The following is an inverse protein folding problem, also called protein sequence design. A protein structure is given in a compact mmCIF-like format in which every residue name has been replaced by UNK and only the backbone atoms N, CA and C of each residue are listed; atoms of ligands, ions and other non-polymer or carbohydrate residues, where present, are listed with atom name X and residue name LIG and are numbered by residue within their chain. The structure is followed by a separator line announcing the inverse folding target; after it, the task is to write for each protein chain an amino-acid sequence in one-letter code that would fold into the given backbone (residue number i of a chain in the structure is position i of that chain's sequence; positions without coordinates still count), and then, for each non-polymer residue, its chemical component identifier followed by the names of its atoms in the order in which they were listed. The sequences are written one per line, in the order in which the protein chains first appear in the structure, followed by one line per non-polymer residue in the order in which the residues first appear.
data_IF_733922966817
#
_entry.id   IF_733922966817
#
_cell.length_a   1.000
_cell.length_b   1.000
_cell.length_c   1.000
_cell.angle_alpha   90.00
_cell.angle_beta   90.00
_cell.angle_gamma   90.00
#
_symmetry.space_group_name_H-M   'P 1'
#
loop_
_entity.id
_entity.type
_entity.pdbx_description
1 polymer ?
#
# COMPACT_ATOMS: atom_id res chain seq x y z
N UNK A 1 8.78 -10.28 11.01
CA UNK A 1 7.09 -9.65 11.56
C UNK A 1 6.54 -9.64 10.05
N UNK A 2 5.33 -9.57 10.50
CA UNK A 2 3.84 -8.97 8.94
C UNK A 2 3.67 -7.78 9.43
N UNK A 3 3.55 -7.57 10.63
CA UNK A 3 2.76 -6.05 11.55
C UNK A 3 3.64 -5.84 12.47
N UNK A 4 4.04 -4.32 12.88
CA UNK A 4 3.82 -4.40 14.08
C UNK A 4 3.09 -3.02 13.98
N UNK A 5 3.15 -2.43 15.77
CA UNK A 5 2.06 -1.42 16.12
C UNK A 5 2.67 -0.90 17.51
N UNK A 6 2.61 0.72 17.23
CA UNK A 6 3.26 1.56 18.26
C UNK A 6 2.41 2.90 18.47
N UNK A 7 1.90 3.05 19.64
CA UNK A 7 1.46 4.03 20.13
C UNK A 7 2.66 5.21 20.71
N UNK A 8 2.92 6.04 20.13
CA UNK A 8 4.24 6.97 20.56
C UNK A 8 3.46 8.24 21.92
N UNK A 9 4.89 8.83 22.71
CA UNK A 9 3.89 9.47 23.71
C UNK A 9 3.45 11.07 23.43
N UNK A 10 3.82 11.11 21.68
CA UNK A 10 3.06 12.51 21.03
C UNK A 10 1.40 11.70 20.51
N UNK A 11 1.27 10.44 20.74
CA UNK A 11 -0.22 10.33 20.43
C UNK A 11 -0.22 10.07 19.39
N UNK A 12 0.55 9.71 18.74
CA UNK A 12 0.73 9.19 17.14
C UNK A 12 0.73 8.00 17.37
N UNK A 13 -0.34 7.17 16.26
CA UNK A 13 -0.40 5.51 16.19
C UNK A 13 0.44 5.43 14.86
N UNK A 14 1.66 4.44 15.26
CA UNK A 14 2.50 3.79 14.09
C UNK A 14 1.90 2.55 13.74
N UNK A 15 1.68 1.93 12.83
CA UNK A 15 1.80 0.82 11.96
C UNK A 15 2.75 0.63 10.94
N UNK A 16 3.35 -0.10 11.63
CA UNK A 16 4.67 -0.82 10.25
C UNK A 16 3.51 -2.29 9.27
N UNK A 17 3.61 -1.85 8.46
CA UNK A 17 3.18 -3.40 8.15
C UNK A 17 4.31 -3.61 6.79
N UNK A 18 5.10 -4.93 6.71
CA UNK A 18 6.61 -5.54 6.45
C UNK A 18 5.85 -6.26 5.05
N UNK A 19 4.74 -6.62 5.13
CA UNK A 19 4.27 -7.51 3.71
C UNK A 19 2.66 -7.96 3.61
N UNK A 20 2.63 -7.81 2.72
CA UNK A 20 0.99 -8.73 2.30
C UNK A 20 0.57 -10.21 2.33
N UNK A 21 0.89 -10.59 3.55
CA UNK A 21 0.59 -12.39 3.16
C UNK A 21 -1.17 -12.37 3.52
N UNK A 22 -1.49 -13.52 3.39
CA UNK A 22 -2.87 -14.50 4.24
C UNK A 22 -3.30 -13.63 5.24
N UNK A 23 -2.12 -13.82 6.23
CA UNK A 23 -2.41 -13.22 7.54
C UNK A 23 -2.59 -11.69 8.03
N UNK A 24 -2.28 -10.98 6.79
CA UNK A 24 -1.63 -9.12 7.42
C UNK A 24 -3.35 -8.63 6.97
N UNK A 25 -4.25 -9.08 6.57
CA UNK A 25 -5.77 -8.52 6.71
C UNK A 25 -5.98 -8.76 8.02
N UNK A 26 -6.36 -9.54 8.99
CA UNK A 26 -6.04 -10.16 9.87
C UNK A 26 -5.33 -9.19 11.25
N UNK A 27 -4.33 -9.35 10.92
CA UNK A 27 -3.81 -8.37 11.89
C UNK A 27 -3.69 -6.98 11.54
N UNK A 28 -3.83 -6.34 10.21
CA UNK A 28 -4.20 -5.13 10.18
C UNK A 28 -5.51 -4.45 11.08
N UNK A 29 -6.83 -5.63 10.29
CA UNK A 29 -7.46 -5.22 11.41
C UNK A 29 -7.77 -5.10 13.10
N UNK A 30 -6.74 -5.89 13.31
CA UNK A 30 -6.38 -5.97 15.46
C UNK A 30 -5.68 -4.52 15.74
N UNK A 31 -4.76 -4.29 14.25
CA UNK A 31 -3.70 -2.57 14.56
C UNK A 31 -5.25 -1.86 14.49
N UNK A 32 -5.90 -1.90 13.94
CA UNK A 32 -6.92 -0.46 13.38
C UNK A 32 -7.59 -0.41 14.80
N UNK A 33 -8.07 -1.57 15.11
CA UNK A 33 -8.74 -2.00 16.51
C UNK A 33 -7.97 -1.51 17.66
N UNK A 34 -7.10 -1.25 17.80
CA UNK A 34 -5.95 -0.83 18.80
C UNK A 34 -5.81 0.38 18.77
N UNK A 35 -5.71 1.01 17.20
CA UNK A 35 -5.63 2.79 17.06
C UNK A 35 -6.31 3.19 17.21
N UNK A 36 -8.21 2.80 17.43
CA UNK A 36 -9.47 3.07 17.69
C UNK A 36 -9.20 3.20 19.31
N UNK A 37 -9.07 1.71 20.02
CA UNK A 37 -8.98 2.15 21.36
C UNK A 37 -8.09 3.08 21.57
N UNK A 38 -7.02 3.11 21.44
CA UNK A 38 -6.01 4.50 21.74
C UNK A 38 -6.76 6.45 22.07
N UNK A 39 -7.45 5.85 21.20
CA UNK A 39 -8.08 7.72 21.25
C UNK A 39 -7.53 8.29 20.43
N UNK A 40 -6.57 8.12 19.23
CA UNK A 40 -5.48 8.69 18.60
C UNK A 40 -6.98 8.72 17.45
N UNK A 41 -6.85 9.89 16.56
CA UNK A 41 -7.09 10.55 15.27
C UNK A 41 -5.65 10.99 14.33
N UNK A 42 -4.36 10.25 14.73
CA UNK A 42 -3.28 10.34 13.69
C UNK A 42 -2.89 8.90 13.56
N UNK A 43 -2.71 8.65 12.52
CA UNK A 43 -2.22 7.29 11.62
C UNK A 43 -1.26 7.33 10.77
N UNK A 44 0.28 7.16 11.46
CA UNK A 44 1.05 6.47 10.40
C UNK A 44 1.45 5.22 9.65
N UNK A 45 0.43 4.90 8.42
CA UNK A 45 1.23 3.21 7.68
C UNK A 45 2.12 3.53 7.23
N UNK A 46 3.07 3.10 7.66
CA UNK A 46 4.40 2.60 7.10
C UNK A 46 4.73 1.48 6.30
N UNK A 47 5.25 1.49 5.00
CA UNK A 47 4.98 0.28 4.08
C UNK A 47 6.50 0.70 3.37
N UNK A 48 7.57 0.80 3.84
CA UNK A 48 8.71 1.88 3.69
C UNK A 48 9.27 0.16 4.05
N UNK A 49 9.87 -0.33 2.62
CA UNK A 49 10.87 -1.75 2.67
C UNK A 49 9.93 -2.92 2.16
N UNK A 50 8.65 -2.65 2.02
CA UNK A 50 7.80 -3.60 2.00
C UNK A 50 7.34 -3.80 0.48
N UNK A 51 7.62 -4.91 -0.03
CA UNK A 51 7.63 -5.38 -1.29
C UNK A 51 6.46 -5.78 -1.69
N UNK A 52 5.63 -5.64 -1.20
CA UNK A 52 3.55 -6.08 -1.64
C UNK A 52 3.68 -7.65 -1.13
N UNK A 53 2.95 -8.63 -1.85
CA UNK A 53 2.00 -9.36 -1.72
C UNK A 53 0.94 -9.15 -2.08
N UNK A 54 0.08 -10.18 -1.64
CA UNK A 54 -1.55 -10.31 -1.91
C UNK A 54 -1.84 -8.98 -2.31
N UNK A 55 -2.83 -9.14 -3.53
CA UNK A 55 -3.20 -7.64 -4.22
C UNK A 55 -4.72 -7.43 -3.48
N UNK A 56 -5.44 -9.07 -2.79
CA UNK A 56 -6.53 -9.02 -2.35
C UNK A 56 -6.50 -8.28 -0.72
N UNK A 57 -5.29 -8.92 0.06
CA UNK A 57 -4.68 -7.90 1.11
C UNK A 57 -5.07 -6.24 1.05
N UNK A 58 -3.91 -5.94 0.14
CA UNK A 58 -4.15 -4.53 0.08
C UNK A 58 -5.64 -4.11 -0.58
N UNK A 59 -6.33 -4.69 -1.22
CA UNK A 59 -8.32 -4.38 -1.53
C UNK A 59 -8.60 -4.33 -0.03
N UNK A 60 -8.89 -5.31 0.98
CA UNK A 60 -9.01 -5.52 2.19
C UNK A 60 -8.90 -4.38 3.00
N UNK A 61 -7.43 -3.71 3.03
CA UNK A 61 -7.15 -2.99 4.01
C UNK A 61 -7.42 -1.50 3.34
N UNK A 62 -7.16 -1.28 2.49
CA UNK A 62 -8.16 0.08 1.64
C UNK A 62 -9.24 0.03 2.00
N UNK A 63 -10.30 -0.93 1.87
CA UNK A 63 -11.58 -0.90 2.26
C UNK A 63 -11.89 -0.41 3.65
N UNK A 64 -11.26 -0.58 4.44
CA UNK A 64 -11.34 0.26 6.30
C UNK A 64 -11.09 1.97 5.97
N UNK A 65 -10.90 2.64 4.78
CA UNK A 65 -10.71 3.94 4.29
C UNK A 65 -11.55 4.15 3.53
N UNK A 66 -12.28 3.69 2.66
CA UNK A 66 -12.91 3.92 1.92
C UNK A 66 -14.61 3.66 1.65
N UNK A 67 -15.59 4.16 0.65
CA UNK A 67 -16.49 3.49 0.74
C UNK A 67 -16.73 2.71 -0.01
N UNK A 68 -18.39 1.95 -0.23
CA UNK A 68 -17.77 0.81 -0.92
C UNK A 68 -18.31 1.16 -2.53
N UNK A 69 -17.62 0.16 -3.35
CA UNK A 69 -17.63 0.81 -4.77
C UNK A 69 -16.41 1.58 -5.07
N UNK A 70 -15.38 2.31 -4.17
CA UNK A 70 -14.30 2.70 -4.94
C UNK A 70 -13.55 2.21 -5.69
N UNK A 71 -12.80 2.20 -6.87
CA UNK A 71 -12.17 1.94 -7.16
C UNK A 71 -10.31 2.01 -6.56
N UNK A 72 -9.57 0.86 -5.91
CA UNK A 72 -8.55 0.66 -5.34
C UNK A 72 -7.05 0.05 -6.16
N UNK A 73 -7.66 -0.63 -7.42
CA UNK A 73 -7.00 -0.86 -8.53
C UNK A 73 -7.34 -1.14 -9.77
N UNK A 74 -6.97 -0.76 -10.83
CA UNK A 74 -7.23 -1.31 -12.23
C UNK A 74 -6.10 -2.09 -12.62
N UNK A 75 -6.29 -3.50 -13.34
CA UNK A 75 -5.78 -4.20 -14.22
C UNK A 75 -5.73 -4.24 -15.61
N UNK A 76 -5.20 -3.45 -16.05
CA UNK A 76 -4.96 -3.18 -17.65
C UNK A 76 -4.51 -4.03 -18.57
N UNK A 77 -5.24 -4.75 -19.31
CA UNK A 77 -4.40 -5.88 -20.15
C UNK A 77 -3.94 -5.27 -21.48
N UNK A 78 -4.23 -3.74 -21.87
CA UNK A 78 -3.65 -3.15 -23.00
C UNK A 78 -4.10 -3.42 -24.22
N UNK A 79 -5.46 -3.40 -23.93
CA UNK A 79 -6.75 -3.20 -24.64
C UNK A 79 -6.86 -4.50 -25.81
N UNK A 80 -6.36 -5.52 -25.30
CA UNK A 80 -6.80 -7.09 -25.73
C UNK A 80 -7.54 -7.29 -25.11
N UNK A 81 -8.23 -7.04 -23.64
CA UNK A 81 -9.45 -7.15 -22.97
C UNK A 81 -10.07 -5.96 -22.34
N UNK A 82 -11.07 -6.16 -21.37
CA UNK A 82 -11.32 -4.56 -20.93
C UNK A 82 -10.72 -5.09 -19.40
N UNK A 83 -10.56 -3.81 -19.14
CA UNK A 83 -10.05 -3.37 -17.82
C UNK A 83 -10.71 -4.57 -16.20
N UNK A 84 -9.91 -4.94 -15.38
CA UNK A 84 -10.68 -5.24 -14.45
C UNK A 84 -10.34 -4.23 -13.21
N UNK A 85 -11.51 -4.09 -12.45
CA UNK A 85 -11.52 -3.37 -11.64
C UNK A 85 -11.54 -3.87 -9.76
N UNK A 86 -10.43 -3.48 -9.66
CA UNK A 86 -10.71 -4.47 -7.80
C UNK A 86 -11.24 -2.46 -6.57
N UNK A 87 -12.56 -3.02 -6.17
CA UNK A 87 -13.12 -1.80 -5.47
C UNK A 87 -12.78 -2.25 -4.02
N UNK A 88 -13.00 -1.03 -3.15
CA UNK A 88 -13.33 -1.15 -1.73
C UNK A 88 -14.83 -2.23 -1.58
N UNK A 89 -14.40 -3.15 -0.30
CA UNK A 89 -15.65 -3.36 0.21
C UNK A 89 -16.47 -2.50 1.24
N UNK A 90 -15.97 -1.29 1.57
CA UNK A 90 -16.51 -0.41 2.03
C UNK A 90 -16.69 -0.44 3.26
N UNK A 91 -15.60 -1.11 4.50
CA UNK A 91 -15.86 -0.56 5.83
C UNK A 91 -15.76 0.56 6.38
N UNK A 92 -15.35 1.50 5.81
CA UNK A 92 -15.06 2.66 5.58
C UNK A 92 -15.46 3.88 7.42
N UNK A 93 -14.46 2.99 8.39
CA UNK A 93 -15.04 2.91 9.60
C UNK A 93 -14.52 4.60 10.28
N UNK A 94 -13.60 5.54 9.38
CA UNK A 94 -13.31 6.44 9.54
C UNK A 94 -13.81 7.46 9.03
N UNK A 95 -14.35 8.48 10.00
CA UNK A 95 -14.61 9.91 9.62
C UNK A 95 -13.66 10.98 9.25
N UNK A 96 -14.08 11.99 9.19
CA UNK A 96 -13.30 13.15 8.44
C UNK A 96 -12.35 13.57 9.51
N UNK A 97 -12.26 13.29 10.60
CA UNK A 97 -11.30 13.58 11.48
C UNK A 97 -9.84 12.97 11.55
N UNK A 98 -9.73 11.91 10.62
CA UNK A 98 -8.68 10.48 10.62
C UNK A 98 -7.55 11.98 9.99
N UNK A 99 -6.16 11.82 10.42
CA UNK A 99 -4.99 12.21 9.68
C UNK A 99 -4.17 11.12 9.68
N UNK A 100 -4.09 10.82 8.35
CA UNK A 100 -3.37 10.25 7.94
C UNK A 100 -1.90 10.48 7.14
N UNK A 101 -1.12 9.95 7.39
CA UNK A 101 0.16 9.70 6.68
C UNK A 101 0.62 8.28 6.16
N UNK A 102 0.93 8.16 5.13
CA UNK A 102 1.47 7.13 4.76
C UNK A 102 3.46 7.11 4.25
N UNK A 103 3.96 6.46 5.05
CA UNK A 103 5.55 6.74 4.46
C UNK A 103 5.77 5.45 3.52
N UNK A 104 6.47 6.06 2.60
CA UNK A 104 7.00 5.07 1.43
C UNK A 104 8.40 5.31 1.11
N UNK A 105 8.99 4.31 0.35
CA UNK A 105 10.31 4.40 0.41
C UNK A 105 10.89 4.00 -1.25
N UNK A 106 11.94 3.36 -1.68
CA UNK A 106 12.13 2.79 -3.42
C UNK A 106 12.21 1.33 -2.53
N UNK A 107 12.05 0.53 -1.19
CA UNK A 107 11.85 -0.83 -0.83
C UNK A 107 10.05 -0.81 -1.17
N UNK A 108 9.01 0.13 -0.99
CA UNK A 108 7.86 -0.04 -1.51
C UNK A 108 6.97 -0.48 -2.12
N UNK A 109 6.67 -1.42 -2.91
CA UNK A 109 6.43 -2.13 -4.18
C UNK A 109 5.16 -2.55 -4.21
N UNK A 110 4.52 -3.37 -5.83
CA UNK A 110 3.36 -3.65 -5.87
C UNK A 110 1.91 -2.95 -4.72
N UNK A 111 1.63 -4.28 -4.10
CA UNK A 111 0.31 -4.33 -3.25
C UNK A 111 0.64 -3.04 -2.17
N UNK A 112 1.84 -2.81 -1.62
CA UNK A 112 2.33 -1.21 -1.28
C UNK A 112 2.12 -0.06 -1.92
N UNK A 113 1.96 0.25 -3.06
CA UNK A 113 2.23 0.85 -4.45
C UNK A 113 0.79 0.91 -4.39
N UNK A 114 -0.15 -0.08 -4.31
CA UNK A 114 -1.80 -0.53 -4.55
C UNK A 114 -2.61 0.44 -3.49
N UNK A 115 -2.11 0.05 -2.31
CA UNK A 115 -2.95 0.60 -1.09
C UNK A 115 -2.39 2.38 -0.75
N UNK A 116 -1.25 2.48 -0.78
CA UNK A 116 -0.62 3.74 -0.89
C UNK A 116 -1.67 4.32 -2.10
N UNK A 117 -1.08 4.11 -3.13
CA UNK A 117 -1.87 5.15 -4.38
C UNK A 117 -3.15 5.17 -4.27
N UNK A 118 -4.38 4.28 -3.85
CA UNK A 118 -5.47 4.48 -3.14
C UNK A 118 -6.10 5.39 -2.48
N UNK A 119 -5.57 5.08 -1.15
CA UNK A 119 -5.38 6.13 0.01
C UNK A 119 -5.17 7.66 -0.34
N UNK A 120 -4.12 7.47 -1.36
CA UNK A 120 -3.69 9.11 -1.88
C UNK A 120 -4.67 9.44 -2.50
N UNK A 121 -4.76 8.99 -3.92
CA UNK A 121 -5.62 9.60 -5.32
C UNK A 121 -7.09 9.41 -4.65
N UNK A 122 -7.80 8.75 -3.42
CA UNK A 122 -9.26 9.39 -2.46
C UNK A 122 -9.20 10.02 -1.61
N UNK A 123 -7.47 10.75 -1.40
CA UNK A 123 -7.56 12.13 -0.31
C UNK A 123 -7.57 11.59 1.19
N UNK A 124 -7.66 10.37 1.34
CA UNK A 124 -7.46 9.74 2.81
C UNK A 124 -6.42 10.00 3.30
N UNK A 125 -4.91 9.94 2.73
CA UNK A 125 -3.84 10.47 3.34
C UNK A 125 -2.99 10.58 2.52
N UNK A 126 -1.73 11.67 2.78
CA UNK A 126 -0.55 12.28 2.61
C UNK A 126 0.60 11.12 2.32
N UNK A 127 1.07 11.11 0.96
CA UNK A 127 2.62 10.13 1.00
C UNK A 127 3.83 10.86 1.39
N UNK A 128 4.41 10.74 2.13
CA UNK A 128 5.73 11.18 2.56
C UNK A 128 6.90 10.23 2.58
N UNK A 129 8.34 10.13 2.15
CA UNK A 129 9.48 9.60 2.26
C UNK A 129 10.12 10.11 0.71
N UNK A 130 10.15 8.45 0.55
CA UNK A 130 10.36 8.78 -0.94
C UNK A 130 9.92 7.86 -2.06
N UNK A 131 10.18 8.50 -3.43
CA UNK A 131 9.45 7.14 -4.79
C UNK A 131 9.62 5.97 -4.64
N UNK A 132 8.30 5.32 -5.17
CA UNK A 132 7.80 4.32 -4.58
C UNK A 132 8.84 3.40 -6.04
N UNK A 133 9.25 2.07 -5.72
CA UNK A 133 9.90 0.96 -7.03
C UNK A 133 9.06 0.86 -7.72
N UNK A 134 7.92 1.43 -7.82
CA UNK A 134 7.35 1.00 -9.95
C UNK A 134 7.04 -0.64 -9.96
N UNK A 135 6.52 -1.04 -9.35
CA UNK A 135 6.60 -2.62 -10.18
C UNK A 135 5.06 -2.66 -10.04
N UNK A 136 4.30 -2.15 -11.12
CA UNK A 136 3.09 -2.30 -12.09
C UNK A 136 2.97 -3.26 -12.28
N UNK A 137 4.02 -4.03 -12.84
CA UNK A 137 3.39 -5.41 -13.75
C UNK A 137 2.98 -6.81 -13.14
N UNK A 138 1.76 -7.13 -13.87
CA UNK A 138 1.18 -8.07 -13.52
C UNK A 138 1.49 -9.90 -14.29
N UNK A 139 1.98 -10.42 -13.69
CA UNK A 139 2.77 -11.60 -13.70
C UNK A 139 2.46 -13.09 -13.92
N UNK A 140 1.68 -13.68 -14.97
CA UNK A 140 1.49 -15.36 -14.95
C UNK A 140 2.12 -16.04 -15.17
N UNK A 141 2.65 -17.64 -14.47
CA UNK A 141 3.38 -18.50 -14.78
C UNK A 141 2.78 -19.38 -15.43
N UNK A 142 3.16 -19.38 -16.97
CA UNK A 142 2.68 -20.36 -17.36
C UNK A 142 3.72 -21.77 -17.77
N UNK A 143 3.01 -22.74 -17.10
CA UNK A 143 3.79 -24.31 -17.34
C UNK A 143 4.24 -24.61 -18.79
N UNK A 144 5.60 -25.44 -19.13
CA UNK A 144 5.88 -25.17 -20.49
C UNK A 144 6.01 -26.77 -20.74
N UNK A 145 7.13 -26.99 -19.78
CA UNK A 145 7.12 -28.83 -19.81
C UNK A 145 7.69 -29.17 -18.41
N UNK A 146 7.73 -30.48 -18.26
CA UNK A 146 8.94 -30.69 -17.28
C UNK A 146 9.44 -30.08 -16.13
N UNK A 147 8.75 -29.69 -15.73
CA UNK A 147 9.17 -28.22 -14.71
C UNK A 147 9.78 -27.62 -14.77
N UNK A 148 8.77 -26.60 -15.88
CA UNK A 148 9.42 -25.32 -16.40
C UNK A 148 8.16 -24.64 -16.19
N UNK A 149 8.60 -23.47 -16.10
CA UNK A 149 7.52 -21.97 -16.26
C UNK A 149 8.03 -21.07 -17.08
N UNK A 150 7.32 -20.73 -17.51
CA UNK A 150 7.86 -19.16 -18.35
C UNK A 150 6.84 -18.17 -17.40
N UNK A 151 7.79 -16.99 -17.46
CA UNK A 151 6.97 -15.56 -16.51
C UNK A 151 6.46 -14.88 -17.81
N UNK A 152 5.31 -14.46 -17.74
CA UNK A 152 4.48 -13.74 -18.65
C UNK A 152 4.11 -12.34 -18.64
N UNK A 153 4.28 -11.35 -18.46
CA UNK A 153 3.80 -10.05 -18.35
C UNK A 153 2.41 -9.80 -18.59
N UNK A 154 1.27 -9.65 -18.39
CA UNK A 154 0.00 -9.96 -18.90
C UNK A 154 -0.61 -8.92 -18.56
N UNK A 155 -0.82 -8.08 -17.60
CA UNK A 155 -1.26 -6.90 -17.42
C UNK A 155 -0.43 -5.92 -16.51
N UNK A 156 -0.67 -4.49 -16.44
CA UNK A 156 -0.35 -3.34 -15.80
C UNK A 156 -1.59 -3.71 -14.74
N UNK A 157 -0.76 -2.60 -13.28
CA UNK A 157 -1.48 -1.98 -12.54
C UNK A 157 -1.79 -0.60 -12.94
N UNK A 158 -2.73 0.03 -12.73
CA UNK A 158 -3.12 1.49 -12.60
C UNK A 158 -3.78 1.91 -11.50
N UNK A 159 -3.41 2.94 -10.47
CA UNK A 159 -4.19 3.61 -9.20
C UNK A 159 -5.64 3.95 -10.16
N UNK A 160 -6.31 4.66 -9.13
CA UNK A 160 -8.19 4.41 -9.11
C UNK A 160 -8.03 5.91 -9.95
N UNK A 161 -6.72 6.74 -10.16
CA UNK A 161 -7.13 7.63 -11.34
C UNK A 161 -6.70 7.05 -12.89
N UNK A 162 -6.21 5.80 -13.19
CA UNK A 162 -5.48 5.29 -14.40
C UNK A 162 -4.35 5.84 -14.65
N UNK A 163 -3.57 6.44 -13.61
CA UNK A 163 -1.66 6.46 -13.54
C UNK A 163 -0.95 5.24 -13.32
N UNK A 164 -0.52 4.41 -14.42
CA UNK A 164 0.54 3.77 -14.39
C UNK A 164 1.60 3.11 -13.43
N UNK A 165 1.87 2.34 -12.64
CA UNK A 165 2.37 2.19 -11.42
C UNK A 165 3.69 1.66 -12.07
N UNK A 166 3.78 1.45 -13.21
CA UNK A 166 5.61 0.61 -13.53
C UNK A 166 5.68 1.46 -13.99
N UNK A 167 7.15 1.69 -13.62
CA UNK A 167 8.48 2.49 -14.20
C UNK A 167 8.43 3.75 -13.11
N UNK A 168 7.67 4.37 -12.63
CA UNK A 168 7.40 5.56 -12.59
C UNK A 168 7.47 5.40 -10.65
N UNK A 169 6.63 4.52 -10.63
CA UNK A 169 6.09 4.51 -8.72
C UNK A 169 5.17 5.65 -8.39
N UNK A 170 5.37 5.18 -7.33
CA UNK A 170 4.63 6.85 -6.78
C UNK A 170 5.34 7.61 -6.33
N UNK A 171 5.18 8.98 -6.34
CA UNK A 171 5.78 10.08 -6.11
C UNK A 171 5.09 10.85 -4.83
N UNK A 172 6.29 11.20 -4.05
CA UNK A 172 5.40 11.25 -2.44
C UNK A 172 4.86 12.65 -2.30
N UNK A 173 4.05 13.48 -1.65
CA UNK A 173 3.48 15.05 -1.29
C UNK A 173 4.89 15.65 -1.31
N UNK A 174 5.15 14.75 0.25
CA UNK A 174 6.57 15.27 0.72
C UNK A 174 7.78 14.37 0.67
N UNK A 175 9.01 14.87 -0.15
CA UNK A 175 10.44 13.91 -0.35
C UNK A 175 10.73 14.00 0.92
N UNK A 176 11.03 12.83 1.69
CA UNK A 176 11.80 13.15 2.97
C UNK A 176 12.86 11.98 2.69
N UNK A 177 14.38 12.29 2.58
CA UNK A 177 15.00 11.25 2.30
C UNK A 177 16.41 11.01 3.48
N UNK A 178 16.47 9.58 3.21
CA UNK A 178 17.70 9.21 4.50
C UNK A 178 18.83 9.47 4.40
N UNK A 179 19.38 10.56 4.93
CA UNK A 179 21.20 10.23 4.48
C UNK A 179 21.59 9.51 5.03
N UNK A 180 23.08 9.44 4.76
CA UNK A 180 24.10 8.14 5.36
C UNK A 180 23.93 8.78 6.55
N UNK A 181 24.55 9.68 7.18
CA UNK A 181 24.44 9.98 8.87
C UNK A 181 22.95 9.91 9.64
N UNK A 182 22.20 9.78 8.92
CA UNK A 182 20.95 9.11 9.95
C UNK A 182 21.04 7.58 9.91
N UNK A 183 21.56 7.11 8.64
CA UNK A 183 21.94 5.49 9.11
C UNK A 183 22.91 5.17 9.99
N UNK A 184 23.97 5.85 9.89
CA UNK A 184 25.07 5.68 10.85
C UNK A 184 24.45 6.17 12.64
N UNK A 185 23.75 6.96 12.64
CA UNK A 185 23.35 7.30 14.14
C UNK A 185 21.39 6.97 14.07
N UNK A 186 21.43 5.63 13.43
CA UNK A 186 19.81 5.35 13.92
C UNK A 186 19.10 6.10 13.43
N UNK A 187 18.61 7.18 13.46
CA UNK A 187 17.73 8.28 13.00
C UNK A 187 16.74 8.49 12.17
N UNK A 188 15.20 8.52 11.95
CA UNK A 188 14.04 8.59 11.32
C UNK A 188 13.76 9.49 11.17
N UNK A 189 14.22 10.44 9.78
CA UNK A 189 14.12 12.14 9.84
C UNK A 189 12.39 12.31 9.36
#
# INVERSE_FOLDING_TARGET
PTLDTELRPDGIFVLKLYNFSAISPNLFRNALREFILSGSNKLILDVRGNPGGFLEAAVDMASWFLPAGKVVAIEDYGGNQKPQYHRSKGYDIFGKNLKLVILVNQGSASASEILAGALHEHNIGMLVGEKTFGKGSVQELIPVTGGTSLKVTIARWLTPNGNSISLDGLTPDTVVSMTLEDVEKGRDP
#
